data_IF_094834734071
#
_entry.id   IF_094834734071
#
_cell.length_a   1.000
_cell.length_b   1.000
_cell.length_c   1.000
_cell.angle_alpha   90.00
_cell.angle_beta   90.00
_cell.angle_gamma   90.00
#
_symmetry.space_group_name_H-M   'P 1'
#
loop_
_entity.id
_entity.type
_entity.pdbx_description
1 polymer ?
#
# COMPACT_ATOMS: atom_id res chain seq x y z
N UNK A 1 -3.16 16.82 6.37
CA UNK A 1 -3.31 18.13 6.53
C UNK A 1 -1.95 19.33 6.40
N UNK A 2 -1.09 19.27 7.66
CA UNK A 2 0.52 19.60 7.66
C UNK A 2 1.43 19.33 6.49
N UNK A 3 1.52 18.49 6.26
CA UNK A 3 2.45 18.20 5.00
C UNK A 3 1.88 19.05 3.76
N UNK A 4 0.86 19.51 3.49
CA UNK A 4 0.50 19.96 2.42
C UNK A 4 0.87 21.48 2.79
N UNK A 5 0.51 21.75 4.11
CA UNK A 5 0.90 23.01 4.05
C UNK A 5 2.38 23.15 4.32
N UNK A 6 2.94 22.67 5.08
CA UNK A 6 4.90 22.87 4.55
C UNK A 6 5.22 23.06 3.35
N UNK A 7 4.73 22.29 2.10
CA UNK A 7 5.25 21.75 1.16
C UNK A 7 4.51 23.41 0.39
N UNK A 8 3.62 23.65 0.71
CA UNK A 8 2.95 24.93 0.20
C UNK A 8 3.92 26.43 0.57
N UNK A 9 4.06 26.27 1.69
CA UNK A 9 5.34 27.06 2.66
C UNK A 9 6.54 26.89 1.89
N UNK A 10 6.88 25.87 1.80
CA UNK A 10 8.11 25.89 0.94
C UNK A 10 8.15 26.19 -0.49
N UNK A 11 7.45 25.86 -1.36
CA UNK A 11 7.31 26.44 -2.75
C UNK A 11 6.75 27.73 -2.79
N UNK A 12 6.09 28.99 -1.98
CA UNK A 12 5.51 30.14 -1.94
C UNK A 12 7.40 30.80 -1.41
N UNK A 13 7.98 30.15 -0.42
CA UNK A 13 9.34 30.47 0.05
C UNK A 13 10.41 30.79 -1.03
N UNK A 14 10.27 29.21 -1.97
CA UNK A 14 11.00 29.14 -3.21
C UNK A 14 10.93 30.15 -4.37
N UNK A 15 9.65 30.78 -3.99
CA UNK A 15 9.34 31.80 -5.42
C UNK A 15 9.85 33.20 -4.75
N UNK A 16 9.42 33.68 -3.59
CA UNK A 16 9.97 34.59 -2.63
C UNK A 16 11.76 34.88 -2.74
N UNK A 17 12.43 33.99 -2.96
CA UNK A 17 14.09 33.87 -3.03
C UNK A 17 14.05 33.73 -4.71
N UNK A 18 13.18 34.47 -5.80
CA UNK A 18 13.77 34.01 -7.03
C UNK A 18 14.60 32.60 -7.84
N UNK A 19 13.53 31.72 -7.33
CA UNK A 19 13.61 30.44 -8.12
C UNK A 19 12.83 30.31 -9.72
N UNK A 20 13.67 30.48 -10.22
CA UNK A 20 12.60 30.79 -11.63
C UNK A 20 11.69 29.40 -11.48
N UNK A 21 10.62 29.82 -11.99
CA UNK A 21 9.12 29.07 -12.11
C UNK A 21 8.85 27.59 -12.82
N UNK A 22 10.30 27.77 -13.60
CA UNK A 22 10.36 25.88 -14.25
C UNK A 22 10.77 25.33 -12.37
N UNK A 23 11.93 26.23 -12.27
CA UNK A 23 12.28 24.78 -10.82
C UNK A 23 10.88 24.40 -9.68
N UNK A 24 10.02 25.04 -9.80
CA UNK A 24 8.85 24.58 -9.04
C UNK A 24 7.87 23.37 -9.33
N UNK A 25 7.80 23.16 -10.22
CA UNK A 25 6.95 22.25 -10.98
C UNK A 25 7.74 21.41 -10.87
N UNK A 26 9.05 21.38 -11.08
CA UNK A 26 10.13 20.21 -11.10
C UNK A 26 10.95 19.43 -9.80
N UNK A 27 10.73 20.40 -8.28
CA UNK A 27 10.78 19.60 -7.33
C UNK A 27 9.77 19.31 -7.01
N UNK A 28 8.44 19.62 -7.45
CA UNK A 28 6.95 18.77 -6.99
C UNK A 28 6.87 17.20 -7.58
N UNK A 29 7.20 17.11 -9.03
CA UNK A 29 7.39 15.94 -9.67
C UNK A 29 8.57 15.08 -8.72
N UNK A 30 9.66 15.14 -8.78
CA UNK A 30 10.57 15.07 -7.95
C UNK A 30 10.17 14.64 -6.48
N UNK A 31 8.70 15.03 -5.64
CA UNK A 31 8.57 15.19 -4.47
C UNK A 31 7.46 13.58 -4.78
N UNK A 32 6.91 13.62 -5.53
CA UNK A 32 5.56 12.63 -6.57
C UNK A 32 6.42 11.29 -6.29
N UNK A 33 7.95 11.59 -7.29
CA UNK A 33 8.64 10.61 -7.43
C UNK A 33 9.14 9.70 -6.26
N UNK A 34 9.61 10.38 -5.48
CA UNK A 34 10.02 9.78 -3.91
C UNK A 34 8.83 9.49 -3.20
N UNK A 35 7.72 9.64 -3.12
CA UNK A 35 6.52 9.14 -2.65
C UNK A 35 5.92 7.82 -3.31
N UNK A 36 6.03 7.93 -4.87
CA UNK A 36 5.63 6.71 -5.45
C UNK A 36 6.67 5.31 -5.48
N UNK A 37 8.11 5.60 -5.05
CA UNK A 37 9.13 4.68 -4.63
C UNK A 37 8.98 4.25 -3.10
N UNK A 38 8.88 5.51 -2.40
CA UNK A 38 8.45 4.88 -0.89
C UNK A 38 7.09 3.80 -1.05
N UNK A 39 6.27 3.76 -1.47
CA UNK A 39 4.40 2.91 -1.92
C UNK A 39 5.33 2.09 -3.10
N UNK A 40 6.02 2.38 -3.57
CA UNK A 40 6.14 0.41 -4.48
C UNK A 40 7.51 0.02 -3.11
N UNK A 41 8.39 0.33 -2.66
CA UNK A 41 9.12 -0.11 -1.76
C UNK A 41 8.16 -1.24 -0.55
N UNK A 42 7.20 0.06 -0.01
CA UNK A 42 6.16 -1.29 0.64
C UNK A 42 5.53 -2.35 0.04
N UNK A 43 5.16 -2.23 -0.92
CA UNK A 43 4.30 -3.26 -1.54
C UNK A 43 5.81 -4.71 -2.17
N UNK A 44 7.23 -4.19 -2.70
CA UNK A 44 8.15 -5.01 -2.77
C UNK A 44 8.49 -5.55 -1.60
N UNK A 45 8.17 -5.38 -0.45
CA UNK A 45 8.31 -5.42 1.21
C UNK A 45 7.06 -6.82 1.25
N UNK A 46 6.23 -6.15 0.72
CA UNK A 46 4.50 -7.60 1.21
C UNK A 46 4.72 -8.19 0.05
N UNK A 47 5.30 -8.20 -1.03
CA UNK A 47 5.55 -9.72 -1.99
C UNK A 47 6.31 -10.35 -1.56
N UNK A 48 7.71 -9.77 -1.12
CA UNK A 48 8.49 -10.96 -0.18
C UNK A 48 7.94 -11.45 1.02
N UNK A 49 7.27 -10.65 1.47
CA UNK A 49 6.71 -11.08 2.94
C UNK A 49 5.14 -12.10 2.54
N UNK A 50 4.94 -12.41 1.27
CA UNK A 50 3.91 -13.43 1.07
C UNK A 50 4.84 -14.13 0.22
N UNK A 51 5.75 -14.27 -0.31
CA UNK A 51 6.66 -15.61 -0.84
C UNK A 51 7.13 -16.85 -0.13
N UNK A 52 7.29 -15.98 1.17
CA UNK A 52 7.48 -17.14 2.74
C UNK A 52 6.22 -17.66 3.29
N UNK A 53 4.82 -17.36 2.77
CA UNK A 53 3.88 -18.04 3.52
C UNK A 53 3.79 -19.00 2.70
N UNK A 54 2.63 -20.13 3.47
CA UNK A 54 1.96 -21.31 3.19
C UNK A 54 0.20 -21.22 2.88
N UNK A 55 0.27 -22.00 2.48
CA UNK A 55 -1.77 -21.90 1.94
C UNK A 55 -2.14 -22.52 2.75
N UNK A 56 -3.13 -21.83 3.47
CA UNK A 56 -4.05 -22.79 4.44
C UNK A 56 -5.53 -22.50 3.64
N UNK A 57 -5.94 -23.39 4.53
CA UNK A 57 -7.57 -23.19 4.35
C UNK A 57 -8.38 -22.64 5.35
N UNK A 58 -8.73 -21.62 5.66
CA UNK A 58 -9.46 -21.10 6.74
C UNK A 58 -10.78 -20.83 6.80
N UNK A 59 -11.71 -19.79 7.61
CA UNK A 59 -13.12 -19.24 7.53
C UNK A 59 -12.71 -18.03 7.74
N UNK A 60 -14.15 -17.04 7.12
CA UNK A 60 -14.16 -16.09 8.11
C UNK A 60 -14.83 -15.90 9.50
N UNK A 61 -14.39 -15.12 10.82
CA UNK A 61 -15.09 -15.18 11.54
C UNK A 61 -15.55 -14.13 12.22
N UNK A 62 -14.80 -12.95 12.36
CA UNK A 62 -15.06 -11.45 12.72
C UNK A 62 -14.75 -10.69 12.42
N UNK A 63 -14.72 -8.76 12.41
CA UNK A 63 -14.03 -7.60 12.43
C UNK A 63 -13.20 -7.38 13.83
N UNK A 64 -12.35 -7.10 13.65
CA UNK A 64 -11.81 -6.41 14.93
C UNK A 64 -10.81 -5.97 14.75
N UNK A 65 -9.62 -5.18 15.65
CA UNK A 65 -8.51 -4.50 15.60
C UNK A 65 -7.32 -5.69 16.54
N UNK A 66 -6.84 -6.01 15.79
CA UNK A 66 -5.64 -6.92 16.18
C UNK A 66 -4.29 -6.24 17.32
N UNK A 67 -4.06 -6.83 17.92
CA UNK A 67 -2.72 -5.89 19.11
C UNK A 67 -1.17 -5.59 17.88
N UNK A 68 -1.38 -3.91 18.25
CA UNK A 68 -0.27 -3.43 17.60
C UNK A 68 -1.08 -2.51 16.48
N UNK A 69 -2.31 -3.07 15.95
CA UNK A 69 -2.47 -2.23 14.84
C UNK A 69 -3.25 -1.03 14.91
N UNK A 70 -3.52 -0.19 14.31
CA UNK A 70 -4.07 1.16 14.27
C UNK A 70 -5.48 0.76 13.34
N UNK A 71 -5.75 -0.08 12.60
CA UNK A 71 -6.71 -0.13 12.07
C UNK A 71 -7.67 -1.88 12.43
N UNK A 72 -8.72 -1.42 12.47
CA UNK A 72 -9.51 -3.25 12.05
C UNK A 72 -9.28 -3.83 11.11
N UNK A 73 -9.54 -4.99 10.89
CA UNK A 73 -9.08 -6.39 10.30
C UNK A 73 -9.98 -7.44 10.31
N UNK A 74 -10.53 -7.92 9.49
CA UNK A 74 -10.81 -9.32 9.02
C UNK A 74 -10.10 -10.94 9.62
N UNK A 75 -10.48 -11.08 10.69
CA UNK A 75 -10.13 -12.54 11.33
C UNK A 75 -10.26 -13.76 10.96
N UNK A 76 -9.98 -14.44 10.85
CA UNK A 76 -9.90 -15.98 9.81
C UNK A 76 -9.78 -16.96 10.96
N UNK A 77 -10.14 -17.90 11.23
CA UNK A 77 -10.21 -18.86 11.64
C UNK A 77 -9.38 -20.48 10.41
N UNK A 78 -7.82 -20.76 11.23
CA UNK A 78 -7.43 -21.82 10.52
C UNK A 78 -7.22 -22.62 11.40
N UNK A 79 -7.58 -23.75 11.29
CA UNK A 79 -7.76 -25.10 12.29
C UNK A 79 -8.95 -24.11 13.37
N UNK A 80 -7.92 -24.31 14.70
CA UNK A 80 -8.81 -24.31 16.09
C UNK A 80 -7.95 -22.76 16.26
N UNK A 81 -7.21 -22.02 16.06
CA UNK A 81 -6.91 -20.65 15.89
C UNK A 81 -7.35 -19.64 14.93
N UNK A 82 -7.38 -18.30 15.64
CA UNK A 82 -7.83 -17.06 14.89
C UNK A 82 -6.50 -16.31 14.95
N UNK A 83 -6.72 -16.28 13.16
CA UNK A 83 -5.41 -14.94 12.92
C UNK A 83 -5.67 -13.64 12.05
N UNK A 84 -5.32 -12.52 12.44
CA UNK A 84 -5.71 -11.25 12.27
C UNK A 84 -5.28 -11.21 10.23
N UNK A 85 -5.59 -11.01 9.78
CA UNK A 85 -5.64 -10.51 8.05
C UNK A 85 -4.19 -9.36 8.01
N UNK A 86 -3.50 -9.20 7.56
CA UNK A 86 -2.02 -8.11 7.00
C UNK A 86 -2.70 -6.60 7.07
N UNK A 87 -3.85 -6.86 5.89
CA UNK A 87 -4.34 -5.44 5.49
C UNK A 87 -5.43 -5.25 6.50
N UNK A 88 -6.26 -3.57 6.49
CA UNK A 88 -7.43 -3.64 7.01
C UNK A 88 -8.53 -3.94 6.23
N UNK A 89 -9.88 -4.52 6.56
CA UNK A 89 -10.94 -4.97 5.82
C UNK A 89 -11.13 -4.18 4.66
N UNK A 90 -12.48 -4.56 3.75
CA UNK A 90 -13.01 -3.58 2.87
C UNK A 90 -14.06 -3.33 3.28
N UNK A 91 -14.76 -2.34 3.09
CA UNK A 91 -15.19 -1.61 3.87
C UNK A 91 -16.87 -1.54 2.55
N UNK A 92 -16.43 -1.62 1.57
CA UNK A 92 -17.02 -1.39 0.13
C UNK A 92 -18.53 -2.34 0.07
N UNK A 93 -17.15 -3.54 -0.31
CA UNK A 93 -17.62 -5.07 -0.93
C UNK A 93 -17.73 -6.07 0.74
N UNK A 94 -17.93 -5.27 1.65
CA UNK A 94 -17.50 -6.42 2.94
C UNK A 94 -18.99 -7.36 2.73
N UNK A 95 -20.14 -7.45 2.64
CA UNK A 95 -21.20 -8.27 2.65
C UNK A 95 -20.78 -9.67 1.59
N UNK A 96 -20.03 -8.90 0.35
CA UNK A 96 -19.52 -10.22 -0.66
C UNK A 96 -18.20 -10.82 -0.40
N UNK A 97 -17.33 -10.24 0.11
CA UNK A 97 -16.09 -10.59 0.80
C UNK A 97 -16.07 -11.50 1.35
N UNK A 98 -16.55 -11.06 2.68
CA UNK A 98 -16.74 -11.76 3.87
C UNK A 98 -17.77 -12.17 4.18
N UNK A 99 -17.89 -13.81 3.38
CA UNK A 99 -19.03 -14.13 4.02
C UNK A 99 -18.88 -15.54 4.80
N UNK A 100 -19.70 -15.60 6.13
CA UNK A 100 -19.44 -16.46 7.39
C UNK A 100 -19.54 -17.80 6.82
N UNK A 101 -18.95 -18.61 7.45
CA UNK A 101 -18.54 -19.84 7.30
C UNK A 101 -18.24 -20.37 5.47
N UNK A 102 -18.10 -19.48 4.93
CA UNK A 102 -16.96 -19.88 3.78
C UNK A 102 -15.49 -20.66 3.71
N UNK A 103 -15.18 -21.44 3.38
CA UNK A 103 -14.01 -21.29 3.37
C UNK A 103 -12.92 -21.10 2.57
N UNK A 104 -12.32 -20.13 2.39
CA UNK A 104 -11.42 -19.66 1.98
C UNK A 104 -9.69 -19.76 1.68
N UNK A 105 -9.26 -20.02 0.56
CA UNK A 105 -8.11 -19.85 0.63
C UNK A 105 -6.87 -18.61 1.18
N UNK A 106 -6.10 -19.18 2.10
CA UNK A 106 -5.33 -17.97 2.90
C UNK A 106 -4.11 -18.13 2.67
N UNK A 107 -3.30 -17.51 2.77
CA UNK A 107 -1.74 -16.95 3.03
C UNK A 107 -1.25 -17.36 3.95
N UNK A 108 -0.88 -18.09 5.25
CA UNK A 108 -0.38 -17.95 6.31
C UNK A 108 1.52 -17.46 6.80
N UNK A 109 1.37 -16.63 7.61
CA UNK A 109 2.65 -16.43 7.69
C UNK A 109 2.84 -16.81 9.34
N UNK A 110 3.27 -18.05 9.23
CA UNK A 110 3.90 -18.44 10.53
C UNK A 110 5.00 -18.10 11.10
N UNK A 111 5.49 -16.61 11.22
CA UNK A 111 6.51 -15.53 11.76
C UNK A 111 6.20 -14.72 12.45
N UNK A 112 4.91 -14.28 12.15
CA UNK A 112 3.89 -13.41 12.34
C UNK A 112 2.18 -13.57 12.99
N UNK A 113 2.21 -14.69 12.71
CA UNK A 113 1.18 -14.94 13.11
C UNK A 113 -0.27 -14.60 12.10
N UNK A 114 -0.07 -14.12 11.11
CA UNK A 114 -0.96 -13.48 10.45
C UNK A 114 -1.41 -14.08 8.47
N UNK A 115 -2.56 -13.79 8.79
CA UNK A 115 -3.09 -14.14 7.24
C UNK A 115 -3.40 -13.36 6.02
N UNK A 116 -2.56 -13.56 4.77
CA UNK A 116 -3.62 -12.85 4.10
C UNK A 116 -5.00 -13.62 3.22
N UNK A 117 -5.74 -12.65 3.02
CA UNK A 117 -6.67 -13.08 2.10
C UNK A 117 -6.60 -13.04 0.85
N UNK A 118 -7.19 -13.77 -0.25
CA UNK A 118 -7.69 -13.45 -1.59
C UNK A 118 -7.17 -11.77 -1.91
N UNK A 119 -7.65 -10.89 -1.37
CA UNK A 119 -7.99 -9.32 -1.77
C UNK A 119 -6.48 -9.05 -1.20
N UNK A 120 -6.01 -9.22 0.12
CA UNK A 120 -4.56 -8.90 0.40
C UNK A 120 -3.30 -8.97 -0.53
N UNK A 121 -4.04 -10.76 -0.79
CA UNK A 121 -2.64 -10.48 -2.31
C UNK A 121 -2.91 -10.09 -3.59
N UNK A 122 -4.23 -9.56 -4.11
CA UNK A 122 -4.99 -8.93 -5.39
C UNK A 122 -3.96 -7.30 -4.97
N UNK A 123 -4.70 -6.93 -3.61
CA UNK A 123 -3.80 -5.46 -3.68
C UNK A 123 -2.52 -5.25 -3.21
N UNK A 124 -1.27 -6.62 -2.46
CA UNK A 124 -0.37 -6.43 -2.93
C UNK A 124 0.57 -6.63 -4.56
N UNK A 125 -0.48 -7.69 -5.80
CA UNK A 125 0.42 -7.73 -6.59
C UNK A 125 -0.25 -6.44 -7.62
N UNK A 126 -1.76 -5.81 -7.79
CA UNK A 126 -2.01 -4.65 -7.96
C UNK A 126 -1.11 -3.25 -7.77
N UNK A 127 -1.16 -3.12 -6.70
CA UNK A 127 -0.05 -2.32 -5.95
C UNK A 127 1.24 -2.28 -6.30
N UNK A 128 2.08 -3.19 -6.70
CA UNK A 128 3.63 -3.56 -7.50
C UNK A 128 3.30 -2.66 -8.50
N UNK A 129 2.54 -3.60 -9.62
CA UNK A 129 2.09 -3.31 -10.85
C UNK A 129 1.86 -1.35 -10.66
N UNK A 130 0.77 -1.05 -10.63
CA UNK A 130 0.37 0.58 -10.62
C UNK A 130 1.88 1.10 -10.09
N UNK A 131 2.17 0.78 -9.27
CA UNK A 131 3.20 1.76 -8.52
C UNK A 131 4.75 1.53 -9.07
N UNK A 132 5.02 0.57 -9.70
CA UNK A 132 6.03 0.53 -10.94
C UNK A 132 5.99 1.29 -12.15
N UNK A 133 4.72 0.79 -12.54
CA UNK A 133 4.84 1.57 -13.90
C UNK A 133 4.09 3.08 -13.87
N UNK A 134 3.70 3.63 -12.48
CA UNK A 134 3.72 4.86 -12.44
C UNK A 134 5.07 5.60 -12.29
N UNK A 135 5.49 4.85 -11.54
CA UNK A 135 7.14 5.13 -11.12
C UNK A 135 7.86 5.70 -12.32
N UNK A 136 7.65 4.74 -13.61
CA UNK A 136 8.29 4.76 -14.49
C UNK A 136 7.81 5.82 -15.23
N UNK A 137 6.99 6.04 -15.65
CA UNK A 137 6.17 6.93 -16.34
C UNK A 137 6.49 8.60 -16.14
N UNK A 138 6.20 8.44 -14.56
CA UNK A 138 7.34 10.07 -13.34
C UNK A 138 8.43 10.15 -14.16
N UNK A 139 9.38 9.02 -13.83
CA UNK A 139 10.80 9.20 -14.46
C UNK A 139 10.90 9.89 -15.42
N UNK A 140 10.12 9.15 -16.86
CA UNK A 140 10.01 9.62 -18.47
C UNK A 140 9.52 10.64 -18.65
N UNK A 141 8.47 11.52 -17.55
CA UNK A 141 7.71 12.52 -17.76
C UNK A 141 8.97 13.63 -17.21
N UNK A 142 9.62 12.89 -16.16
CA UNK A 142 10.70 14.29 -15.45
C UNK A 142 11.63 14.08 -16.50
N UNK A 143 12.41 13.42 -17.49
CA UNK A 143 13.38 13.32 -17.99
C UNK A 143 13.10 14.22 -19.67
N UNK A 144 11.89 14.24 -19.83
CA UNK A 144 11.07 15.14 -20.86
C UNK A 144 11.16 16.51 -21.03
N UNK A 145 10.49 17.13 -18.92
CA UNK A 145 10.59 18.41 -18.67
C UNK A 145 11.68 18.79 -18.59
N UNK A 146 12.66 17.72 -18.30
CA UNK A 146 13.91 18.64 -18.15
C UNK A 146 15.16 18.60 -19.87
N UNK A 147 14.50 18.23 -20.44
CA UNK A 147 14.85 18.24 -21.76
C UNK A 147 16.00 17.01 -22.33
N UNK A 148 16.47 16.22 -21.18
CA UNK A 148 16.92 14.79 -21.59
C UNK A 148 16.19 14.01 -22.58
N UNK A 149 16.86 14.05 -24.11
CA UNK A 149 15.89 12.68 -25.14
C UNK A 149 17.06 12.29 -25.14
#
# INVERSE_FOLDING_TARGET
MEFVIIATVVLVLAMCLGADFVIVPIMFIVFLIVLLLVIFGFFVYSAVKLTGTKSVKGKFVRFGRAEGKKFDTAFYKVSDSEYPNVFPYEVVMRSKIYIPDKVCRLRYDSKRNEVFDLNAVCCVIFGLVLSSVSAVMMILFLLTVIGVN
#
